data_IF_276043638729
#
_entry.id   IF_276043638729
#
_cell.length_a   1.000
_cell.length_b   1.000
_cell.length_c   1.000
_cell.angle_alpha   90.00
_cell.angle_beta   90.00
_cell.angle_gamma   90.00
#
_symmetry.space_group_name_H-M   'P 1'
#
loop_
_entity.id
_entity.type
_entity.pdbx_description
1 polymer ?
#
# COMPACT_ATOMS: atom_id res chain seq x y z
N UNK A 1 -2.68 -28.34 -2.29
CA UNK A 1 -2.39 -27.80 -1.39
C UNK A 1 -2.21 -28.16 0.44
N UNK A 2 -3.29 -29.02 0.88
CA UNK A 2 -2.84 -29.28 2.60
C UNK A 2 -2.11 -30.11 2.56
N UNK A 3 -1.29 -31.01 1.50
CA UNK A 3 -0.59 -32.07 1.64
C UNK A 3 1.03 -31.77 1.62
N UNK A 4 1.19 -30.06 0.87
CA UNK A 4 2.59 -29.60 1.23
C UNK A 4 3.14 -29.11 2.76
N UNK A 5 3.68 -29.84 3.85
CA UNK A 5 4.34 -29.00 5.07
C UNK A 5 5.20 -27.25 4.50
N UNK A 6 5.51 -27.06 3.30
CA UNK A 6 6.40 -26.20 2.89
C UNK A 6 5.32 -24.79 2.57
N UNK A 7 4.52 -25.37 1.49
CA UNK A 7 2.75 -24.37 1.24
C UNK A 7 2.94 -23.90 2.55
N UNK A 8 2.32 -24.71 3.45
CA UNK A 8 1.22 -24.59 4.67
C UNK A 8 2.42 -23.32 5.38
N UNK A 9 3.46 -23.85 5.71
CA UNK A 9 4.70 -23.05 6.45
C UNK A 9 4.86 -21.40 5.89
N UNK A 10 4.76 -21.25 4.64
CA UNK A 10 5.40 -19.96 3.90
C UNK A 10 3.91 -19.17 3.92
N UNK A 11 2.56 -19.91 3.96
CA UNK A 11 1.30 -19.55 3.45
C UNK A 11 1.46 -18.73 5.59
N UNK A 12 1.28 -19.62 6.50
CA UNK A 12 1.64 -18.95 7.29
C UNK A 12 2.43 -17.69 8.36
N UNK A 13 3.64 -18.16 7.63
CA UNK A 13 5.09 -17.20 7.65
C UNK A 13 4.13 -15.94 7.26
N UNK A 14 3.76 -15.74 6.08
CA UNK A 14 2.78 -15.03 5.37
C UNK A 14 2.11 -14.34 5.69
N UNK A 15 0.99 -14.42 6.31
CA UNK A 15 -0.23 -14.02 7.65
C UNK A 15 0.40 -13.51 8.33
N UNK A 16 1.19 -14.19 9.12
CA UNK A 16 1.50 -13.95 10.43
C UNK A 16 2.50 -12.71 10.63
N UNK A 17 3.17 -12.59 9.29
CA UNK A 17 4.15 -11.50 9.09
C UNK A 17 3.28 -10.04 8.59
N UNK A 18 2.87 -10.19 7.82
CA UNK A 18 1.56 -9.19 7.09
C UNK A 18 0.95 -9.26 8.17
N UNK A 19 0.34 -9.74 9.09
CA UNK A 19 -0.29 -8.70 10.21
C UNK A 19 -0.48 -8.21 10.99
N UNK A 20 1.24 -8.43 11.54
CA UNK A 20 1.96 -7.61 12.56
C UNK A 20 2.62 -6.06 11.17
N UNK A 21 3.02 -6.48 10.12
CA UNK A 21 3.44 -5.20 9.44
C UNK A 21 2.19 -4.60 9.42
N UNK A 22 0.74 -4.86 9.32
CA UNK A 22 -0.12 -4.03 8.74
C UNK A 22 -1.16 -3.86 9.94
N UNK A 23 -0.70 -4.08 11.34
CA UNK A 23 -0.93 -3.33 12.59
C UNK A 23 0.25 -2.26 13.04
N UNK A 24 1.48 -2.19 12.42
CA UNK A 24 2.55 -1.41 12.86
C UNK A 24 2.55 -0.35 11.98
N UNK A 25 1.95 -0.49 10.54
CA UNK A 25 1.06 1.14 9.52
C UNK A 25 0.21 1.98 10.22
N UNK A 26 -0.86 1.51 11.70
CA UNK A 26 -1.06 2.21 12.35
C UNK A 26 -0.55 2.30 13.47
N UNK A 27 -0.11 1.65 14.28
CA UNK A 27 0.83 1.76 15.52
C UNK A 27 1.54 2.98 15.50
N UNK A 28 3.15 2.50 14.51
CA UNK A 28 3.72 3.08 14.51
C UNK A 28 4.23 4.56 13.82
N UNK A 29 3.11 5.03 13.25
CA UNK A 29 2.62 6.66 13.37
C UNK A 29 2.02 7.40 14.70
N UNK A 30 0.91 6.45 15.10
CA UNK A 30 0.49 6.84 16.20
C UNK A 30 1.43 6.76 17.30
N UNK A 31 2.46 6.07 17.51
CA UNK A 31 2.94 5.78 18.41
C UNK A 31 3.97 6.93 18.29
N UNK A 32 4.59 7.60 16.94
CA UNK A 32 5.51 8.93 16.71
C UNK A 32 4.69 10.17 17.63
N UNK A 33 3.33 10.24 17.06
CA UNK A 33 2.59 11.37 17.90
C UNK A 33 2.01 11.33 18.87
N UNK A 34 1.70 10.39 19.96
CA UNK A 34 1.59 10.32 21.03
C UNK A 34 2.48 10.87 21.71
N UNK A 35 4.27 10.39 21.28
CA UNK A 35 5.35 10.58 21.99
C UNK A 35 5.70 11.83 21.70
N UNK A 36 5.56 12.52 20.69
CA UNK A 36 6.40 13.67 20.21
C UNK A 36 5.43 14.70 20.27
N UNK A 37 4.42 14.47 20.30
CA UNK A 37 3.27 15.78 20.00
C UNK A 37 2.96 16.36 18.09
N UNK A 38 3.83 16.00 17.50
CA UNK A 38 4.60 16.33 16.10
C UNK A 38 3.82 15.37 14.93
N UNK A 39 2.85 15.70 14.06
CA UNK A 39 2.42 15.43 12.95
C UNK A 39 3.77 15.51 12.26
N UNK A 40 4.74 16.34 12.47
CA UNK A 40 5.48 16.28 10.78
C UNK A 40 6.56 15.01 11.26
N UNK A 41 7.12 14.99 12.58
CA UNK A 41 7.67 13.70 12.93
C UNK A 41 7.15 12.54 12.38
N UNK A 42 5.76 12.13 12.68
CA UNK A 42 4.66 11.22 12.01
C UNK A 42 5.16 10.90 10.56
N UNK A 43 5.36 12.56 10.05
CA UNK A 43 4.65 12.49 8.22
C UNK A 43 6.78 11.49 8.03
N UNK A 44 7.31 12.00 8.50
CA UNK A 44 8.54 11.52 7.93
C UNK A 44 9.02 10.41 8.71
N UNK A 45 8.50 9.71 9.81
CA UNK A 45 9.04 8.13 10.28
C UNK A 45 8.15 7.01 9.09
N UNK A 46 6.77 7.69 8.77
CA UNK A 46 5.69 6.88 7.70
C UNK A 46 6.76 6.92 6.58
N UNK A 47 7.74 8.58 6.10
CA UNK A 47 8.02 8.25 4.87
C UNK A 47 9.46 7.50 4.83
N UNK A 48 10.13 7.29 6.02
CA UNK A 48 11.56 6.98 6.48
C UNK A 48 11.06 5.15 5.88
N UNK A 49 10.48 4.49 6.17
CA UNK A 49 9.60 3.34 6.56
C UNK A 49 9.58 3.00 4.56
N UNK A 50 8.55 3.66 3.57
CA UNK A 50 8.80 3.56 2.05
C UNK A 50 9.53 4.00 1.39
N UNK A 51 10.31 4.99 1.98
CA UNK A 51 11.37 5.39 1.20
C UNK A 51 12.23 4.03 0.44
N UNK A 52 12.89 3.20 2.01
CA UNK A 52 13.60 2.28 1.05
C UNK A 52 13.56 1.27 0.19
N UNK A 53 12.17 1.46 0.12
CA UNK A 53 11.02 0.02 -0.62
C UNK A 53 11.18 0.86 -2.26
N UNK A 54 10.78 2.36 -2.41
CA UNK A 54 11.37 2.78 -4.03
C UNK A 54 12.74 2.79 -4.17
N UNK A 55 13.62 3.05 -3.33
CA UNK A 55 15.26 3.18 -3.40
C UNK A 55 15.54 1.27 -4.14
N UNK A 56 15.57 0.47 -3.12
CA UNK A 56 16.02 -0.45 -2.98
C UNK A 56 15.20 -1.45 -3.78
N UNK A 57 14.17 -1.07 -4.02
CA UNK A 57 13.03 -2.64 -4.83
C UNK A 57 13.82 -2.76 -5.92
N UNK A 58 14.30 -2.19 -6.70
CA UNK A 58 15.40 -3.01 -8.08
C UNK A 58 16.90 -3.57 -7.41
N UNK A 59 17.46 -2.82 -6.86
CA UNK A 59 18.69 -3.87 -6.54
C UNK A 59 18.37 -5.11 -5.80
N UNK A 60 17.41 -4.71 -4.66
CA UNK A 60 16.65 -6.47 -4.32
C UNK A 60 16.77 -7.83 -5.00
N UNK A 61 16.32 -7.01 -6.47
CA UNK A 61 16.06 -8.36 -7.79
C UNK A 61 17.52 -9.04 -7.70
N UNK A 62 18.42 -8.23 -7.51
CA UNK A 62 20.37 -8.72 -8.01
C UNK A 62 20.92 -8.98 -6.40
N UNK A 63 19.81 -8.64 -5.31
CA UNK A 63 20.43 -9.48 -4.21
C UNK A 63 20.01 -10.98 -4.00
N UNK A 64 18.43 -10.93 -4.27
CA UNK A 64 17.80 -11.69 -4.55
C UNK A 64 18.61 -13.12 -5.63
N UNK A 65 18.75 -12.91 -6.68
CA UNK A 65 19.41 -13.11 -7.50
C UNK A 65 20.57 -14.14 -7.29
N UNK A 66 21.59 -13.45 -6.35
CA UNK A 66 22.76 -13.96 -5.72
C UNK A 66 22.67 -14.98 -4.67
N UNK A 67 21.36 -14.65 -3.75
CA UNK A 67 21.41 -15.47 -2.50
C UNK A 67 19.98 -16.78 -2.42
N UNK A 68 19.28 -16.38 -3.72
CA UNK A 68 18.23 -16.96 -3.26
C UNK A 68 17.07 -16.54 -2.75
N UNK A 69 16.00 -16.78 -2.92
CA UNK A 69 14.50 -16.18 -2.35
C UNK A 69 14.60 -16.52 -0.83
N UNK A 70 14.69 -18.17 -0.48
CA UNK A 70 14.41 -18.79 0.87
C UNK A 70 15.26 -17.32 1.86
N UNK A 71 16.77 -17.63 1.56
CA UNK A 71 17.81 -16.84 2.03
C UNK A 71 17.68 -15.04 2.38
N UNK A 72 17.01 -15.07 1.36
CA UNK A 72 17.02 -13.47 1.31
C UNK A 72 15.40 -12.97 2.79
N UNK A 73 14.35 -14.00 2.69
CA UNK A 73 13.46 -13.65 3.67
C UNK A 73 13.94 -14.17 5.05
N UNK A 74 14.73 -14.87 4.95
CA UNK A 74 15.13 -15.34 6.26
C UNK A 74 16.55 -13.93 6.93
N UNK A 75 16.92 -13.36 5.79
CA UNK A 75 18.47 -12.16 6.35
C UNK A 75 17.41 -11.17 6.80
N UNK A 76 15.77 -11.09 6.01
CA UNK A 76 15.08 -9.83 5.79
C UNK A 76 14.46 -9.65 7.41
N UNK A 77 14.07 -10.89 7.65
CA UNK A 77 12.88 -11.18 8.74
C UNK A 77 13.98 -11.06 10.42
N UNK A 78 15.17 -11.46 9.68
CA UNK A 78 15.83 -11.27 11.10
C UNK A 78 16.57 -10.11 11.18
N UNK A 79 16.97 -9.17 10.46
CA UNK A 79 16.94 -8.06 10.81
C UNK A 79 15.91 -7.27 11.23
N UNK A 80 14.58 -7.74 10.78
CA UNK A 80 13.26 -6.76 10.79
C UNK A 80 12.90 -6.87 12.30
N UNK A 81 12.90 -8.04 13.17
CA UNK A 81 12.68 -8.36 14.30
C UNK A 81 13.34 -7.36 15.24
N UNK A 82 14.50 -7.65 15.57
CA UNK A 82 15.27 -6.75 16.53
C UNK A 82 15.19 -5.34 16.45
N UNK A 83 15.42 -4.62 15.17
CA UNK A 83 14.98 -3.89 14.75
C UNK A 83 13.71 -3.07 14.92
N UNK A 84 12.42 -3.82 15.16
CA UNK A 84 11.52 -3.29 15.21
C UNK A 84 11.75 -3.60 17.08
N UNK A 85 12.02 -4.32 17.42
CA UNK A 85 12.30 -4.53 19.18
C UNK A 85 12.86 -3.36 19.88
N UNK A 86 13.82 -2.77 18.86
CA UNK A 86 14.19 -1.50 18.99
C UNK A 86 13.81 -0.36 20.00
N UNK A 87 12.72 0.04 18.88
CA UNK A 87 12.19 1.13 18.79
C UNK A 87 11.32 0.91 20.69
N UNK A 88 10.43 0.32 21.27
CA UNK A 88 9.72 0.14 22.39
C UNK A 88 11.25 0.43 23.28
N UNK A 89 11.89 -0.84 22.99
CA UNK A 89 12.81 -0.41 24.41
C UNK A 89 13.63 0.26 24.34
N UNK A 90 14.24 1.30 23.87
CA UNK A 90 14.46 2.67 23.40
C UNK A 90 13.67 3.54 24.14
N UNK A 91 12.68 3.28 24.32
CA UNK A 91 11.72 4.06 24.64
C UNK A 91 11.21 3.90 26.16
N UNK A 92 11.18 2.86 26.98
CA UNK A 92 11.03 2.10 27.80
C UNK A 92 12.29 2.63 28.47
N UNK A 93 13.18 2.71 28.28
CA UNK A 93 14.41 3.72 28.96
C UNK A 93 14.85 5.25 28.73
N UNK A 94 13.76 5.51 27.95
CA UNK A 94 13.57 7.11 27.70
C UNK A 94 14.99 7.41 26.95
N UNK A 95 15.72 6.67 25.83
CA UNK A 95 16.92 7.07 25.42
C UNK A 95 16.42 6.86 23.90
N UNK A 96 15.10 6.93 23.47
CA UNK A 96 14.48 7.15 22.01
C UNK A 96 14.65 8.26 21.10
N UNK A 97 15.64 8.51 20.72
CA UNK A 97 15.92 9.73 20.35
C UNK A 97 14.99 10.00 18.73
N UNK A 98 14.73 11.14 18.39
CA UNK A 98 14.19 10.98 16.69
C UNK A 98 14.91 10.59 15.30
N UNK A 99 16.09 10.59 15.86
CA UNK A 99 17.06 10.06 15.22
C UNK A 99 17.21 8.37 14.93
N UNK A 100 16.87 8.08 16.04
CA UNK A 100 17.30 6.45 16.49
C UNK A 100 16.03 6.06 15.88
N UNK A 101 14.67 6.71 16.24
CA UNK A 101 13.69 6.08 15.58
C UNK A 101 13.38 6.21 14.05
N UNK A 102 13.97 7.30 13.24
CA UNK A 102 14.14 7.49 12.02
C UNK A 102 14.87 6.43 11.12
N UNK A 103 16.36 6.16 11.96
CA UNK A 103 17.21 5.42 11.18
C UNK A 103 16.58 3.96 11.72
N UNK A 104 15.94 3.61 12.49
CA UNK A 104 15.49 2.10 12.60
C UNK A 104 14.38 1.78 11.53
N UNK A 105 13.47 2.77 11.75
CA UNK A 105 12.43 2.78 10.72
C UNK A 105 12.68 2.52 9.32
N UNK A 106 13.80 3.38 9.06
CA UNK A 106 14.81 3.86 7.65
C UNK A 106 15.09 2.13 7.14
N UNK A 107 15.97 1.44 8.47
CA UNK A 107 16.46 0.43 8.23
C UNK A 107 15.43 -0.88 8.43
N UNK A 108 14.56 -0.54 8.75
CA UNK A 108 13.27 -2.11 8.55
C UNK A 108 12.83 -1.77 6.95
N UNK A 109 12.85 -0.60 6.98
CA UNK A 109 12.24 -0.23 4.97
C UNK A 109 13.41 -0.47 4.18
N UNK A 110 14.77 -0.74 4.51
CA UNK A 110 15.54 -1.77 3.23
C UNK A 110 15.29 -2.88 3.89
N UNK A 111 15.05 -3.71 4.57
CA UNK A 111 15.00 -4.87 4.34
C UNK A 111 13.62 -5.83 3.86
N UNK A 112 12.80 -4.74 4.30
CA UNK A 112 11.06 -5.07 3.57
C UNK A 112 11.33 -5.62 2.04
N UNK A 113 12.05 -4.43 1.33
CA UNK A 113 11.83 -4.49 -0.28
C UNK A 113 12.38 -5.91 -0.85
N UNK A 114 13.34 -6.67 -0.13
CA UNK A 114 13.97 -7.53 -0.74
C UNK A 114 12.80 -8.85 0.07
N UNK A 115 12.46 -8.77 1.04
CA UNK A 115 11.22 -9.77 1.77
C UNK A 115 9.94 -9.45 0.65
N UNK A 116 9.44 -8.55 0.71
CA UNK A 116 8.60 -8.80 -0.68
C UNK A 116 8.71 -9.46 -1.89
N UNK A 117 9.70 -8.94 -2.51
CA UNK A 117 9.95 -9.93 -3.65
C UNK A 117 10.44 -11.24 -3.55
N UNK A 118 11.54 -11.54 -2.76
CA UNK A 118 11.59 -13.12 -2.27
C UNK A 118 10.31 -13.57 -2.16
N UNK A 119 9.15 -12.99 -1.31
CA UNK A 119 7.78 -14.09 -1.32
C UNK A 119 7.13 -14.56 -2.51
N UNK A 120 7.10 -13.65 -2.94
CA UNK A 120 6.23 -14.18 -4.57
C UNK A 120 7.27 -15.17 -5.58
N UNK A 121 8.99 -15.24 -5.45
CA UNK A 121 9.87 -15.47 -6.47
C UNK A 121 10.09 -17.14 -5.61
N UNK A 122 9.65 -17.23 -4.11
CA UNK A 122 9.92 -18.45 -3.31
C UNK A 122 8.64 -19.99 -3.80
N UNK A 123 7.45 -19.03 -4.52
CA UNK A 123 6.53 -19.86 -4.49
C UNK A 123 7.03 -20.86 -5.65
N UNK A 124 7.31 -20.41 -6.86
CA UNK A 124 7.52 -21.98 -7.71
C UNK A 124 8.43 -22.99 -7.09
N UNK A 125 9.75 -22.62 -6.48
CA UNK A 125 10.43 -23.54 -5.64
C UNK A 125 9.78 -23.95 -4.62
N UNK A 126 8.82 -23.77 -4.32
CA UNK A 126 7.86 -24.60 -3.11
C UNK A 126 6.87 -25.19 -3.79
N UNK A 127 6.10 -25.11 -4.57
CA UNK A 127 4.82 -25.03 -4.91
C UNK A 127 5.33 -26.55 -6.11
N UNK A 128 6.59 -26.18 -6.83
CA UNK A 128 7.24 -26.75 -8.45
C UNK A 128 6.35 -25.75 -9.45
N UNK A 129 6.91 -26.04 -10.80
CA UNK A 129 6.64 -25.75 -11.72
C UNK A 129 5.73 -25.85 -12.42
N UNK A 130 4.70 -26.11 -11.62
CA UNK A 130 3.19 -26.58 -12.42
C UNK A 130 2.37 -25.19 -12.48
N UNK A 131 1.86 -24.51 -13.47
CA UNK A 131 1.52 -23.17 -13.22
C UNK A 131 -0.04 -23.08 -12.53
N UNK A 132 -0.74 -24.30 -12.04
CA UNK A 132 -1.81 -24.41 -11.50
C UNK A 132 -1.79 -24.02 -10.43
N UNK A 133 -0.81 -24.82 -9.36
CA UNK A 133 -0.26 -24.93 -8.32
C UNK A 133 0.11 -23.55 -7.84
N UNK A 134 1.20 -23.15 -8.95
CA UNK A 134 1.87 -21.52 -8.47
C UNK A 134 0.58 -20.51 -8.66
N UNK A 135 -0.13 -20.46 -9.42
CA UNK A 135 -1.26 -19.66 -9.54
C UNK A 135 -2.17 -19.41 -8.33
N UNK A 136 -2.31 -20.67 -7.71
CA UNK A 136 -3.13 -20.70 -6.62
C UNK A 136 -2.58 -20.65 -5.34
N UNK A 137 -1.09 -20.94 -5.09
CA UNK A 137 -0.47 -20.71 -3.98
C UNK A 137 -0.56 -18.60 -3.65
N UNK A 138 -0.72 -18.10 -5.13
CA UNK A 138 -0.30 -16.90 -5.17
C UNK A 138 -1.58 -16.23 -4.99
N UNK A 139 -2.83 -16.70 -5.43
CA UNK A 139 -4.32 -16.75 -4.82
C UNK A 139 -4.64 -16.41 -3.52
N UNK A 140 -4.11 -17.93 -3.10
CA UNK A 140 -4.01 -17.50 -1.23
C UNK A 140 -3.06 -16.51 -0.71
N UNK A 141 -2.03 -16.17 -0.99
CA UNK A 141 -0.84 -14.98 -0.70
C UNK A 141 -1.39 -13.46 -0.94
N UNK A 142 -2.78 -13.68 -1.79
CA UNK A 142 -2.97 -12.12 -2.05
C UNK A 142 -4.39 -12.29 -1.63
N UNK A 143 -5.24 -13.51 -0.99
CA UNK A 143 -6.11 -13.31 -0.26
C UNK A 143 -5.37 -12.96 1.13
N UNK A 144 -4.62 -13.70 1.80
CA UNK A 144 -4.18 -13.25 3.25
C UNK A 144 -3.78 -11.75 3.02
N UNK A 145 -3.05 -11.21 1.59
CA UNK A 145 -2.81 -9.72 2.06
C UNK A 145 -3.98 -9.05 2.09
N UNK A 146 -4.62 -9.66 1.59
CA UNK A 146 -6.38 -8.54 2.04
C UNK A 146 -6.68 -8.58 3.19
N UNK A 147 -6.97 -9.73 3.51
CA UNK A 147 -7.80 -10.00 4.85
C UNK A 147 -6.58 -9.87 6.34
N UNK A 148 -5.25 -9.45 6.10
CA UNK A 148 -4.09 -8.68 7.00
C UNK A 148 -4.47 -7.29 6.60
N UNK A 149 -4.65 -6.15 6.08
CA UNK A 149 -4.89 -5.04 5.52
C UNK A 149 -6.31 -4.84 6.36
N UNK A 150 -7.54 -5.69 6.46
CA UNK A 150 -8.39 -5.61 6.97
C UNK A 150 -8.22 -5.60 8.43
N UNK A 151 -7.35 -7.07 8.87
CA UNK A 151 -7.83 -7.24 10.42
C UNK A 151 -6.53 -6.31 11.04
N UNK A 152 -5.79 -6.46 10.46
CA UNK A 152 -3.92 -5.86 10.97
C UNK A 152 -4.71 -4.45 11.75
N UNK A 153 -5.09 -3.13 11.36
CA UNK A 153 -5.65 -1.85 11.52
C UNK A 153 -6.65 -2.26 12.97
N UNK A 154 -7.59 -3.12 12.74
CA UNK A 154 -8.54 -3.16 14.07
C UNK A 154 -7.76 -3.90 14.80
N UNK A 155 -7.35 -4.91 15.03
CA UNK A 155 -6.08 -5.12 15.28
C UNK A 155 -5.26 -4.54 16.93
N UNK A 156 -4.69 -3.74 15.48
CA UNK A 156 -3.61 -2.90 16.36
C UNK A 156 -4.56 -1.81 17.00
N UNK A 157 -5.87 -1.46 16.95
CA UNK A 157 -6.45 -0.31 17.41
C UNK A 157 -7.25 -1.02 18.79
N UNK A 158 -7.25 -2.36 18.87
CA UNK A 158 -8.08 -3.16 19.94
C UNK A 158 -6.43 -2.97 21.01
N UNK A 159 -5.57 -3.55 20.60
CA UNK A 159 -4.40 -3.70 21.23
C UNK A 159 -3.57 -2.23 21.54
N UNK A 160 -3.74 -1.05 20.82
CA UNK A 160 -3.34 0.15 21.27
C UNK A 160 -4.64 0.85 22.55
N UNK A 161 -5.94 0.51 22.41
CA UNK A 161 -6.85 1.35 23.17
C UNK A 161 -7.10 -0.07 24.58
N UNK A 162 -6.17 -1.04 24.84
CA UNK A 162 -6.29 -2.23 25.76
C UNK A 162 -4.34 -2.09 26.27
N UNK A 163 -3.85 -1.68 25.40
CA UNK A 163 -2.62 -1.29 26.41
C UNK A 163 -1.16 -0.13 25.86
N UNK A 164 -1.08 -0.13 24.86
CA UNK A 164 -0.16 0.69 23.91
C UNK A 164 0.28 0.41 22.81
N UNK A 165 0.61 1.62 21.71
CA UNK A 165 1.00 1.37 20.40
C UNK A 165 2.54 1.05 20.77
N UNK A 166 3.81 1.37 21.34
CA UNK A 166 4.04 0.40 21.71
C UNK A 166 4.43 -0.92 22.01
N UNK A 167 3.20 -1.36 22.58
CA UNK A 167 2.80 -3.21 22.33
C UNK A 167 2.96 -3.89 21.35
N UNK A 168 1.96 -2.71 20.25
CA UNK A 168 2.06 -3.27 19.09
C UNK A 168 3.23 -3.29 18.54
N UNK A 169 4.26 -2.83 18.51
CA UNK A 169 5.53 -2.71 17.66
C UNK A 169 6.36 -4.02 18.01
N UNK A 170 5.92 -4.22 19.66
CA UNK A 170 6.54 -5.88 20.20
C UNK A 170 6.01 -6.89 19.88
N UNK A 171 4.67 -6.82 19.34
CA UNK A 171 3.89 -7.81 19.04
C UNK A 171 4.44 -8.38 17.39
N UNK A 172 4.59 -7.33 16.78
CA UNK A 172 4.93 -7.31 15.23
C UNK A 172 6.65 -7.50 15.03
N UNK A 173 7.58 -7.01 16.29
CA UNK A 173 8.76 -7.60 16.16
C UNK A 173 8.81 -9.00 16.35
N UNK A 174 8.19 -9.67 17.03
CA UNK A 174 7.76 -11.16 17.47
C UNK A 174 7.30 -11.87 16.14
N UNK A 175 6.39 -11.37 15.06
CA UNK A 175 6.09 -11.91 14.57
C UNK A 175 6.90 -12.30 13.28
N UNK A 176 7.87 -11.19 13.14
CA UNK A 176 9.01 -11.53 11.98
C UNK A 176 10.11 -12.06 12.47
N UNK A 177 10.53 -12.72 14.35
CA UNK A 177 10.72 -13.87 14.61
C UNK A 177 10.24 -14.59 14.11
N UNK A 178 8.76 -15.34 14.52
CA UNK A 178 8.00 -16.11 14.28
C UNK A 178 7.90 -16.60 12.64
N UNK A 179 7.82 -15.94 12.40
CA UNK A 179 8.06 -16.33 10.13
C UNK A 179 9.63 -16.92 9.77
N UNK A 180 10.63 -15.76 11.08
CA UNK A 180 12.12 -16.30 10.19
C UNK A 180 11.58 -17.67 10.89
N UNK A 181 11.44 -18.08 12.13
CA UNK A 181 11.38 -20.01 12.86
C UNK A 181 10.82 -20.73 11.72
N UNK A 182 9.28 -19.89 11.48
CA UNK A 182 8.97 -21.08 10.24
C UNK A 182 9.39 -21.01 9.33
N UNK A 183 9.74 -19.95 8.44
CA UNK A 183 10.77 -19.99 6.80
C UNK A 183 12.44 -21.23 7.35
N UNK A 184 12.60 -21.05 8.33
CA UNK A 184 13.90 -21.49 8.65
C UNK A 184 13.82 -23.07 8.76
N UNK A 185 12.98 -23.12 9.82
CA UNK A 185 12.58 -24.81 10.05
C UNK A 185 11.53 -25.60 9.25
N UNK A 186 10.41 -25.14 8.67
CA UNK A 186 9.06 -25.92 7.64
C UNK A 186 9.24 -25.78 6.36
N UNK A 187 9.91 -24.33 5.46
CA UNK A 187 9.67 -23.79 4.30
C UNK A 187 11.12 -24.87 3.78
N UNK A 188 11.02 -25.44 2.90
CA UNK A 188 12.47 -26.05 1.86
C UNK A 188 11.43 -25.77 0.52
N UNK A 189 12.86 -25.23 0.22
CA UNK A 189 13.01 -24.33 -1.06
C UNK A 189 13.54 -25.87 -1.70
N UNK A 190 12.89 -25.88 -3.58
CA UNK A 190 13.16 -26.35 -3.89
C UNK A 190 14.71 -26.15 -4.83
N UNK A 191 15.12 -26.75 -5.94
CA UNK A 191 15.88 -26.08 -7.00
C UNK A 191 15.42 -24.46 -7.38
N UNK A 192 16.01 -23.80 -7.36
CA UNK A 192 16.37 -22.22 -7.88
C UNK A 192 15.72 -22.31 -9.09
N UNK A 193 14.72 -21.37 -9.26
CA UNK A 193 14.17 -21.04 -10.61
C UNK A 193 15.20 -19.73 -10.72
N UNK A 194 15.96 -19.75 -11.81
CA UNK A 194 16.75 -18.75 -12.37
C UNK A 194 15.86 -17.51 -12.52
N UNK A 195 15.90 -16.55 -11.60
CA UNK A 195 14.88 -15.22 -12.05
C UNK A 195 15.45 -14.99 -12.80
N UNK A 196 14.65 -14.84 -14.20
CA UNK A 196 15.13 -14.31 -15.64
C UNK A 196 15.39 -12.91 -15.19
N UNK A 197 16.45 -12.67 -15.83
CA UNK A 197 17.51 -11.51 -15.58
C UNK A 197 16.73 -10.53 -15.72
N UNK A 198 15.52 -9.84 -15.29
CA UNK A 198 14.91 -9.16 -14.97
C UNK A 198 15.61 -7.47 -15.17
N UNK A 199 15.11 -6.72 -15.83
CA UNK A 199 15.51 -5.45 -16.13
C UNK A 199 16.40 -5.03 -16.76
N UNK A 200 16.85 -5.53 -17.92
CA UNK A 200 17.34 -4.84 -19.10
C UNK A 200 15.47 -4.16 -19.98
N UNK A 201 15.34 -2.98 -19.22
CA UNK A 201 14.66 -3.01 -19.58
C UNK A 201 13.16 -1.42 -19.45
N UNK A 202 13.42 -1.37 -18.28
CA UNK A 202 12.21 -0.23 -17.28
C UNK A 202 12.18 0.85 -17.74
N UNK A 203 13.36 1.58 -18.07
CA UNK A 203 13.77 2.51 -19.01
C UNK A 203 12.78 2.57 -20.47
N UNK A 204 12.76 1.24 -20.93
CA UNK A 204 11.51 1.01 -21.92
C UNK A 204 10.44 1.37 -21.79
N UNK A 205 9.98 1.02 -20.60
CA UNK A 205 8.72 0.39 -19.95
C UNK A 205 8.48 2.61 -19.73
N UNK A 206 9.22 2.97 -18.90
CA UNK A 206 8.61 4.93 -18.58
C UNK A 206 9.17 5.24 -20.11
N UNK A 207 9.63 5.07 -20.90
CA UNK A 207 9.79 5.79 -22.27
C UNK A 207 8.61 5.57 -23.06
N UNK A 208 7.34 4.04 -22.98
CA UNK A 208 6.42 3.54 -23.29
C UNK A 208 5.59 4.66 -23.19
N UNK A 209 5.33 4.58 -21.31
CA UNK A 209 4.60 5.51 -20.90
C UNK A 209 4.86 7.19 -21.14
N UNK A 210 5.84 7.84 -21.10
CA UNK A 210 5.58 8.77 -21.62
C UNK A 210 5.49 9.17 -23.12
N UNK A 211 5.56 8.64 -24.16
CA UNK A 211 5.29 8.82 -25.06
C UNK A 211 3.46 8.75 -25.70
N UNK A 212 2.96 8.04 -24.52
CA UNK A 212 1.21 7.78 -25.39
C UNK A 212 0.95 8.77 -24.26
N UNK A 213 -0.26 9.39 -25.08
CA UNK A 213 -0.61 10.31 -24.92
C UNK A 213 -2.34 10.48 -23.90
N UNK A 214 -2.63 8.73 -23.88
CA UNK A 214 -3.33 8.62 -22.62
C UNK A 214 -2.30 8.07 -21.26
N UNK A 215 -1.57 6.95 -21.41
CA UNK A 215 -0.52 6.66 -20.74
C UNK A 215 0.02 8.05 -19.21
N UNK A 216 0.29 8.95 -20.19
CA UNK A 216 1.01 9.21 -19.46
C UNK A 216 0.23 10.47 -18.46
N UNK A 217 -0.86 10.87 -18.81
CA UNK A 217 -1.81 11.09 -17.79
C UNK A 217 -2.30 11.02 -16.82
N UNK A 218 -2.57 9.73 -17.32
CA UNK A 218 -2.91 8.40 -15.83
C UNK A 218 -1.51 8.22 -15.06
N UNK A 219 -0.38 8.40 -16.10
CA UNK A 219 0.83 8.13 -14.63
C UNK A 219 0.64 9.55 -13.91
N UNK A 220 0.91 10.54 -14.74
CA UNK A 220 0.71 12.05 -13.63
C UNK A 220 -0.56 11.67 -12.66
N UNK A 221 -1.36 11.25 -12.85
CA UNK A 221 -2.73 11.34 -12.05
C UNK A 221 -2.76 10.36 -10.92
N UNK A 222 -1.78 9.04 -11.11
CA UNK A 222 -1.78 8.08 -10.43
C UNK A 222 -0.63 8.25 -9.14
N UNK A 223 0.31 9.21 -9.69
CA UNK A 223 1.32 9.94 -8.54
C UNK A 223 0.35 10.86 -7.76
N UNK A 224 -0.34 11.72 -8.53
CA UNK A 224 -1.41 12.85 -7.37
C UNK A 224 -2.16 12.47 -6.27
N UNK A 225 -3.03 10.92 -7.06
CA UNK A 225 -3.33 10.23 -5.83
C UNK A 225 -2.94 9.58 -5.06
N UNK A 226 -2.03 9.02 -5.41
CA UNK A 226 -1.03 8.24 -4.37
C UNK A 226 -0.54 9.37 -3.37
N UNK A 227 -0.11 10.26 -3.32
CA UNK A 227 0.68 11.44 -2.64
C UNK A 227 -0.53 12.24 -1.68
N UNK A 228 -1.67 12.49 -2.52
CA UNK A 228 -2.64 13.13 -1.63
C UNK A 228 -3.34 12.08 -0.86
N UNK A 229 -3.93 10.59 -1.17
CA UNK A 229 -4.15 9.30 -0.51
C UNK A 229 -3.07 8.66 0.92
N UNK A 230 -1.79 9.40 0.95
CA UNK A 230 -1.10 8.94 1.52
C UNK A 230 -0.96 10.07 2.99
N UNK A 231 -1.16 11.47 2.36
CA UNK A 231 -2.21 12.33 3.60
C UNK A 231 -3.17 12.39 3.76
N UNK A 232 -3.83 11.98 3.08
CA UNK A 232 -5.42 11.39 4.05
C UNK A 232 -5.54 10.43 5.09
N UNK A 233 -4.43 9.25 4.85
CA UNK A 233 -4.46 8.36 5.37
C UNK A 233 -3.48 9.05 6.94
N UNK A 234 -2.59 9.53 7.03
CA UNK A 234 -1.63 10.42 7.94
C UNK A 234 -3.01 11.08 8.87
N UNK A 235 -4.02 11.94 8.27
CA UNK A 235 -5.07 12.97 8.85
C UNK A 235 -5.96 12.25 9.18
N UNK A 236 -6.31 10.85 9.23
CA UNK A 236 -7.11 10.30 9.81
C UNK A 236 -6.55 9.73 11.18
N UNK A 237 -5.50 9.84 11.06
CA UNK A 237 -4.59 9.03 12.59
C UNK A 237 -4.39 10.29 13.32
N UNK A 238 -3.88 11.55 12.44
CA UNK A 238 -4.47 12.71 13.45
C UNK A 238 -5.63 12.85 13.75
N UNK A 239 -6.74 12.41 13.29
CA UNK A 239 -8.34 13.23 13.92
C UNK A 239 -8.33 11.98 15.13
N UNK A 240 -7.69 10.94 15.18
CA UNK A 240 -8.00 10.29 17.19
C UNK A 240 -7.12 10.94 17.82
N UNK A 241 -5.59 11.31 17.52
CA UNK A 241 -4.95 12.27 18.54
C UNK A 241 -5.96 13.87 18.97
N UNK A 242 -6.35 14.39 18.12
CA UNK A 242 -6.46 15.64 18.20
C UNK A 242 -8.23 15.85 18.53
N UNK A 243 -8.70 14.52 18.76
CA UNK A 243 -10.15 14.62 18.51
C UNK A 243 -10.88 13.54 19.55
N UNK A 244 -10.25 12.69 19.83
CA UNK A 244 -10.68 11.36 20.14
C UNK A 244 -9.83 11.21 21.65
N UNK A 245 -9.31 12.05 21.60
CA UNK A 245 -8.30 12.39 23.05
C UNK A 245 -7.29 10.70 22.93
N UNK A 246 -6.75 10.20 22.20
CA UNK A 246 -5.23 9.49 21.57
C UNK A 246 -6.42 8.04 22.20
N UNK A 247 -7.60 8.03 21.59
CA UNK A 247 -8.37 6.59 22.17
C UNK A 247 -7.74 5.70 22.04
N UNK A 248 -6.57 5.45 20.97
CA UNK A 248 -6.12 4.25 19.84
C UNK A 248 -7.28 3.34 19.78
N UNK A 249 -8.46 2.90 20.03
CA UNK A 249 -9.47 1.87 19.43
C UNK A 249 -10.01 3.01 18.25
N UNK A 250 -10.57 3.73 18.23
CA UNK A 250 -10.88 5.00 17.63
C UNK A 250 -10.15 4.76 16.23
N UNK A 251 -8.77 4.88 15.92
CA UNK A 251 -8.09 4.90 15.21
C UNK A 251 -8.46 3.39 14.61
N UNK A 252 -8.49 1.87 15.15
CA UNK A 252 -8.93 1.24 14.62
C UNK A 252 -10.41 0.71 13.81
N UNK A 253 -10.89 1.56 14.57
CA UNK A 253 -12.54 1.57 13.92
C UNK A 253 -12.42 2.45 12.42
N UNK A 254 -11.77 3.91 12.32
CA UNK A 254 -11.42 4.18 11.21
C UNK A 254 -11.09 3.47 10.01
N UNK A 255 -9.97 2.77 10.54
CA UNK A 255 -9.14 1.87 9.04
C UNK A 255 -10.30 0.43 9.20
N UNK A 256 -11.05 0.07 9.77
CA UNK A 256 -11.70 -0.87 9.56
C UNK A 256 -12.95 -0.65 9.03
N UNK A 257 -13.55 0.69 8.67
CA UNK A 257 -14.62 1.64 8.03
C UNK A 257 -13.71 1.63 6.81
N UNK A 258 -12.74 1.91 6.59
CA UNK A 258 -11.75 1.96 5.40
C UNK A 258 -11.87 0.60 4.08
N UNK A 259 -11.33 -0.21 4.89
CA UNK A 259 -10.99 -1.71 4.73
C UNK A 259 -12.38 -2.07 4.51
N UNK A 260 -13.27 -1.97 5.31
CA UNK A 260 -14.83 -2.48 4.81
C UNK A 260 -15.65 -1.51 3.42
N UNK A 261 -15.08 -0.36 3.51
CA UNK A 261 -15.68 0.37 2.37
C UNK A 261 -14.58 0.02 0.91
N UNK A 262 -13.79 -0.40 1.15
CA UNK A 262 -12.94 -0.68 0.05
C UNK A 262 -13.18 -2.35 -0.75
N UNK A 263 -13.58 -3.13 0.21
CA UNK A 263 -13.94 -4.29 0.05
C UNK A 263 -15.54 -4.33 -0.68
N UNK A 264 -16.33 -3.37 -0.21
CA UNK A 264 -17.56 -3.27 -0.48
C UNK A 264 -17.47 -2.60 -2.15
N UNK A 265 -16.54 -1.69 -2.05
CA UNK A 265 -16.53 -1.08 -3.51
C UNK A 265 -15.40 -2.26 -4.86
N UNK A 266 -14.57 -3.11 -4.24
CA UNK A 266 -14.23 -4.33 -4.75
C UNK A 266 -15.20 -4.92 -5.42
N UNK A 267 -16.08 -5.47 -4.75
CA UNK A 267 -17.41 -6.36 -5.48
C UNK A 267 -18.17 -5.39 -6.17
N UNK A 268 -18.35 -3.99 -5.99
CA UNK A 268 -19.09 -3.19 -7.02
C UNK A 268 -18.08 -2.99 -8.46
N UNK A 269 -17.38 -2.52 -8.22
CA UNK A 269 -15.90 -2.53 -9.16
C UNK A 269 -16.06 -3.50 -10.06
N UNK A 270 -16.01 -5.02 -9.74
CA UNK A 270 -16.11 -5.94 -10.22
C UNK A 270 -17.45 -6.21 -11.79
N UNK A 271 -18.39 -5.84 -10.88
CA UNK A 271 -19.66 -5.73 -11.76
C UNK A 271 -20.03 -4.43 -12.42
N UNK A 272 -19.25 -3.74 -12.29
CA UNK A 272 -19.18 -2.52 -13.37
C UNK A 272 -18.34 -2.36 -14.19
N UNK A 273 -17.30 -3.24 -14.20
CA UNK A 273 -15.88 -3.11 -15.32
C UNK A 273 -16.71 -4.04 -16.20
N UNK A 274 -18.03 -4.74 -16.21
CA UNK A 274 -18.46 -5.29 -17.15
C UNK A 274 -19.47 -4.91 -17.99
N UNK A 275 -20.04 -3.72 -17.60
CA UNK A 275 -21.35 -2.90 -17.74
C UNK A 275 -21.35 -1.77 -18.02
N UNK A 276 -19.76 -0.97 -18.33
CA UNK A 276 -19.66 0.17 -18.10
C UNK A 276 -18.53 0.49 -18.94
N UNK A 277 -18.32 1.43 -19.83
CA UNK A 277 -16.77 1.49 -20.39
C UNK A 277 -15.60 1.86 -19.43
N UNK A 278 -14.52 1.12 -19.48
CA UNK A 278 -13.52 1.54 -18.58
C UNK A 278 -13.09 2.57 -17.93
N UNK A 279 -13.01 3.84 -19.08
CA UNK A 279 -13.07 5.36 -19.48
C UNK A 279 -13.59 6.18 -18.43
N UNK A 280 -14.95 5.81 -18.58
CA UNK A 280 -16.26 6.49 -17.99
C UNK A 280 -16.26 5.93 -16.66
N UNK A 281 -16.20 4.70 -16.48
CA UNK A 281 -16.07 4.54 -14.67
C UNK A 281 -14.81 5.19 -13.85
N UNK A 282 -13.59 4.60 -14.70
CA UNK A 282 -12.68 5.49 -13.94
C UNK A 282 -12.98 7.20 -13.71
N UNK A 283 -13.26 7.84 -14.76
CA UNK A 283 -13.40 9.78 -14.65
C UNK A 283 -14.65 9.78 -13.66
N UNK A 284 -15.75 8.89 -13.55
CA UNK A 284 -16.78 9.06 -12.57
C UNK A 284 -16.44 8.69 -11.18
N UNK A 285 -15.59 7.61 -10.80
CA UNK A 285 -15.08 7.69 -9.46
C UNK A 285 -14.01 8.17 -8.87
N UNK A 286 -13.05 8.66 -9.73
CA UNK A 286 -11.77 9.57 -9.46
C UNK A 286 -13.21 10.84 -9.11
N UNK A 287 -13.81 11.32 -9.75
CA UNK A 287 -14.13 12.65 -9.08
C UNK A 287 -15.48 12.80 -8.07
N UNK A 288 -15.81 11.66 -7.35
CA UNK A 288 -16.54 10.89 -6.16
C UNK A 288 -16.14 10.63 -5.56
N UNK A 289 -14.64 9.83 -5.66
CA UNK A 289 -14.26 9.72 -4.31
C UNK A 289 -13.68 10.91 -3.26
N UNK A 290 -13.26 11.73 -3.79
CA UNK A 290 -12.82 12.78 -2.82
C UNK A 290 -14.16 13.64 -2.18
N UNK A 291 -15.12 13.04 -2.49
CA UNK A 291 -16.70 14.20 -1.96
C UNK A 291 -16.99 13.28 -0.63
N UNK A 292 -16.96 12.03 0.04
CA UNK A 292 -17.28 12.13 1.13
C UNK A 292 -16.79 12.71 2.23
N UNK A 293 -15.05 12.85 1.79
CA UNK A 293 -14.25 13.57 2.95
C UNK A 293 -14.43 15.12 3.28
N UNK A 294 -15.12 15.91 2.80
CA UNK A 294 -15.67 17.24 2.61
C UNK A 294 -16.79 17.36 4.13
N UNK A 295 -17.34 16.31 4.11
CA UNK A 295 -18.42 15.68 5.38
C UNK A 295 -17.58 15.55 6.69
N UNK A 296 -16.11 15.42 6.94
CA UNK A 296 -15.42 15.05 7.83
C UNK A 296 -14.92 16.49 8.67
N UNK A 297 -16.15 16.90 9.49
CA UNK A 297 -15.74 18.41 10.21
C UNK A 297 -15.33 18.50 11.75
N UNK A 298 -14.60 19.25 12.02
CA UNK A 298 -14.29 19.40 13.25
C UNK A 298 -15.60 18.67 14.45
N UNK A 299 -17.07 18.75 14.27
CA UNK A 299 -17.75 17.99 14.94
C UNK A 299 -18.47 17.13 14.86
N UNK A 300 -17.90 15.88 13.45
CA UNK A 300 -18.03 14.55 13.15
C UNK A 300 -17.71 13.43 14.29
N UNK A 301 -19.30 12.95 14.97
CA UNK A 301 -18.45 11.83 15.64
C UNK A 301 -17.72 10.75 15.26
N UNK A 302 -16.92 9.82 15.88
CA UNK A 302 -16.37 8.75 15.16
C UNK A 302 -16.98 7.75 14.36
N UNK A 303 -18.46 7.49 15.08
CA UNK A 303 -19.15 6.27 14.01
C UNK A 303 -19.84 7.38 12.74
N UNK A 304 -19.93 8.44 12.59
CA UNK A 304 -20.45 8.93 11.07
C UNK A 304 -18.82 9.26 10.38
N UNK A 305 -17.49 9.91 11.08
CA UNK A 305 -16.63 9.42 10.35
C UNK A 305 -15.77 8.38 9.86
N UNK A 306 -15.95 6.93 10.76
CA UNK A 306 -15.77 5.69 9.89
C UNK A 306 -17.09 5.69 8.66
N UNK A 307 -18.05 5.93 8.73
CA UNK A 307 -18.81 5.58 7.37
C UNK A 307 -18.52 6.65 6.18
N UNK A 308 -17.79 8.05 7.12
CA UNK A 308 -17.54 8.89 5.71
C UNK A 308 -16.19 8.54 4.80
N UNK A 309 -15.05 7.97 5.84
CA UNK A 309 -13.68 7.27 5.52
C UNK A 309 -14.07 5.90 4.67
N UNK A 310 -15.25 4.57 4.99
CA UNK A 310 -15.33 3.65 4.08
C UNK A 310 -16.44 4.29 2.78
N UNK A 311 -17.17 5.35 2.95
CA UNK A 311 -17.31 6.20 1.46
C UNK A 311 -16.29 6.43 0.50
N UNK A 312 -15.17 6.78 1.45
CA UNK A 312 -14.07 7.36 0.50
C UNK A 312 -13.69 6.16 -0.10
N UNK A 313 -12.98 4.94 0.89
CA UNK A 313 -12.40 3.89 0.33
C UNK A 313 -13.17 3.04 -0.53
N UNK A 314 -14.54 3.08 -0.45
CA UNK A 314 -15.46 2.64 -1.56
C UNK A 314 -14.70 2.61 -2.80
N UNK A 315 -14.87 3.73 -3.51
CA UNK A 315 -14.20 4.26 -4.74
C UNK A 315 -12.95 4.19 -5.07
N UNK A 316 -12.10 3.75 -4.27
CA UNK A 316 -10.90 3.53 -4.52
C UNK A 316 -10.32 2.25 -5.46
N UNK A 317 -11.13 1.16 -5.04
CA UNK A 317 -11.41 -0.15 -6.44
C UNK A 317 -12.12 0.21 -7.91
N UNK A 318 -12.73 1.19 -7.92
CA UNK A 318 -13.36 1.75 -8.82
C UNK A 318 -12.79 2.52 -9.55
N UNK A 319 -11.54 3.02 -9.48
CA UNK A 319 -10.70 4.00 -10.00
C UNK A 319 -9.72 3.09 -10.15
N UNK A 320 -9.09 2.16 -9.49
CA UNK A 320 -7.74 1.18 -9.50
C UNK A 320 -8.11 0.34 -10.62
N UNK A 321 -9.18 -0.39 -10.66
CA UNK A 321 -9.84 -1.81 -11.41
C UNK A 321 -10.09 -1.00 -12.83
N UNK A 322 -10.43 0.16 -13.33
CA UNK A 322 -10.31 0.52 -14.75
C UNK A 322 -9.06 0.70 -15.23
N UNK A 323 -8.65 1.57 -14.04
CA UNK A 323 -6.76 2.12 -14.49
C UNK A 323 -6.08 0.99 -15.02
N UNK A 324 -6.18 -0.08 -14.69
CA UNK A 324 -4.92 -1.37 -14.60
C UNK A 324 -5.34 -1.91 -15.52
N UNK A 325 -7.08 -1.96 -15.80
CA UNK A 325 -7.20 -2.57 -17.13
C UNK A 325 -7.35 -1.71 -18.41
N UNK A 326 -6.66 -0.37 -18.57
CA UNK A 326 -6.62 -0.22 -19.23
C UNK A 326 -4.97 0.55 -19.97
N UNK A 327 -4.44 0.43 -18.66
CA UNK A 327 -2.75 -0.24 -18.86
C UNK A 327 -2.76 -1.34 -19.32
N UNK A 328 -3.05 -2.44 -19.35
CA UNK A 328 -3.22 -3.82 -19.64
C UNK A 328 -3.17 -3.75 -21.13
N UNK A 329 -4.39 -3.40 -21.71
CA UNK A 329 -5.06 -3.65 -22.74
C UNK A 329 -4.41 -2.38 -24.02
N UNK A 330 -4.06 -1.52 -23.76
CA UNK A 330 -3.67 -0.25 -24.03
C UNK A 330 -1.54 -1.36 -24.40
N UNK A 331 -0.86 -1.56 -23.88
CA UNK A 331 0.21 -1.87 -23.39
C UNK A 331 0.50 -3.32 -24.48
N UNK A 332 1.65 -3.31 -25.43
CA UNK A 332 1.87 -4.45 -26.27
C UNK A 332 2.46 -5.20 -25.29
N UNK A 333 2.07 -6.95 -25.46
CA UNK A 333 2.60 -7.79 -24.31
C UNK A 333 4.02 -7.85 -24.30
N UNK A 334 4.88 -7.58 -24.93
CA UNK A 334 6.38 -7.91 -24.49
C UNK A 334 6.48 -6.56 -23.17
N UNK A 335 5.57 -5.28 -23.79
CA UNK A 335 5.85 -4.09 -22.51
C UNK A 335 5.36 -4.23 -21.86
N UNK A 336 4.34 -5.16 -21.38
CA UNK A 336 3.28 -4.97 -20.02
C UNK A 336 3.51 -5.14 -18.81
N UNK A 337 5.16 -6.44 -18.70
CA UNK A 337 5.25 -6.62 -17.21
C UNK A 337 6.05 -5.09 -17.31
N UNK A 338 6.80 -4.31 -17.89
CA UNK A 338 7.99 -3.27 -17.39
C UNK A 338 6.78 -1.69 -17.54
N UNK A 339 6.12 -1.94 -18.26
CA UNK A 339 4.96 -0.35 -18.19
C UNK A 339 4.35 -0.61 -16.76
N UNK A 340 3.65 -1.46 -16.23
CA UNK A 340 2.80 -2.31 -14.94
C UNK A 340 4.21 -2.08 -13.91
N UNK A 341 5.47 -2.28 -13.91
CA UNK A 341 6.36 -1.77 -12.94
C UNK A 341 7.08 -0.64 -12.72
N UNK A 342 7.12 0.00 -14.15
CA UNK A 342 7.65 1.21 -13.84
C UNK A 342 6.01 2.23 -13.44
N UNK A 343 4.98 1.28 -13.62
CA UNK A 343 3.50 2.88 -12.96
C UNK A 343 3.98 2.86 -11.89
N UNK A 344 3.56 1.21 -10.91
CA UNK A 344 3.62 0.68 -9.68
C UNK A 344 4.57 1.91 -8.56
N UNK A 345 6.19 1.43 -9.44
CA UNK A 345 7.38 2.24 -8.82
C UNK A 345 7.01 3.73 -8.72
N UNK A 346 6.80 4.18 -9.72
CA UNK A 346 6.51 5.85 -9.47
C UNK A 346 5.18 6.62 -9.10
N UNK A 347 4.36 5.63 -9.32
CA UNK A 347 3.30 6.26 -8.01
C UNK A 347 3.49 5.57 -6.56
N UNK A 348 4.26 4.94 -5.96
CA UNK A 348 4.40 4.35 -4.65
C UNK A 348 5.81 5.65 -4.21
N UNK A 349 6.83 6.26 -5.17
CA UNK A 349 7.61 7.62 -4.83
C UNK A 349 6.82 8.36 -4.56
N UNK A 350 5.81 8.85 -4.80
CA UNK A 350 4.70 9.56 -4.51
C UNK A 350 4.60 9.93 -3.27
N UNK A 351 4.29 8.19 -2.93
CA UNK A 351 3.45 8.16 -1.25
C UNK A 351 4.92 9.07 -0.58
N UNK A 352 5.53 8.76 0.15
CA UNK A 352 7.10 9.04 1.04
C UNK A 352 6.59 10.90 1.03
N UNK A 353 6.66 11.16 -0.27
CA UNK A 353 6.17 13.08 -0.22
C UNK A 353 5.23 13.50 0.84
N UNK A 354 4.16 12.71 -0.12
CA UNK A 354 2.48 12.67 0.86
C UNK A 354 2.53 12.68 2.02
N UNK A 355 3.34 11.56 2.92
CA UNK A 355 3.60 11.94 4.41
C UNK A 355 4.14 13.23 4.93
N UNK A 356 5.18 13.48 3.99
CA UNK A 356 6.02 14.55 4.78
C UNK A 356 5.07 16.07 4.95
N UNK A 357 5.03 16.09 3.06
CA UNK A 357 3.95 17.22 2.79
C UNK A 357 2.61 17.15 3.61
N UNK A 358 1.51 16.17 4.27
CA UNK A 358 0.88 16.09 4.75
C UNK A 358 1.31 16.27 6.66
N UNK A 359 2.25 16.09 6.64
CA UNK A 359 2.65 16.09 8.41
C UNK A 359 3.22 17.56 8.45
N UNK A 360 3.81 17.98 7.71
CA UNK A 360 4.03 19.62 7.61
C UNK A 360 2.65 20.14 7.79
N UNK A 361 1.92 19.86 6.23
CA UNK A 361 0.53 20.94 6.48
C UNK A 361 -0.31 20.87 7.62
N UNK A 362 -0.22 19.81 8.56
CA UNK A 362 -1.01 19.49 9.63
C UNK A 362 -0.47 20.21 10.71
N UNK A 363 0.51 20.59 10.93
CA UNK A 363 1.02 21.80 12.09
C UNK A 363 1.42 23.05 11.77
N UNK A 364 0.53 23.32 10.82
CA UNK A 364 0.34 24.46 10.41
C UNK A 364 -0.91 25.17 10.25
N UNK A 365 -1.82 24.20 9.28
CA UNK A 365 -3.29 24.23 9.18
C UNK A 365 -4.07 23.40 10.46
N UNK A 366 -5.33 24.13 10.78
CA UNK A 366 -6.42 23.38 12.02
C UNK A 366 -6.42 21.68 10.46
N UNK A 367 -7.40 20.88 11.22
CA UNK A 367 -7.68 19.58 10.79
C UNK A 367 -9.08 19.53 10.00
N UNK A 368 -9.78 21.13 10.04
CA UNK A 368 -10.89 21.17 9.31
C UNK A 368 -10.06 21.92 8.06
N UNK A 369 -9.58 22.81 7.65
CA UNK A 369 -8.88 23.22 6.62
C UNK A 369 -8.34 21.93 6.02
N UNK A 370 -7.15 21.34 6.53
CA UNK A 370 -6.73 20.07 6.30
C UNK A 370 -7.51 18.72 5.22
N UNK A 371 -8.83 19.05 5.73
CA UNK A 371 -10.11 17.58 5.24
C UNK A 371 -10.99 18.29 4.56
N UNK A 372 -10.73 20.15 3.95
CA UNK A 372 -11.36 20.93 3.15
C UNK A 372 -9.99 20.88 1.60
N UNK A 373 -8.84 20.98 2.12
CA UNK A 373 -7.50 21.23 0.69
C UNK A 373 -7.32 20.18 0.70
N UNK A 374 -7.07 18.72 0.89
CA UNK A 374 -6.86 17.99 0.78
C UNK A 374 -7.88 17.00 -0.43
N UNK A 375 -9.15 16.87 -0.04
CA UNK A 375 -10.25 16.58 -0.60
C UNK A 375 -10.15 17.77 -2.41
N UNK A 376 -10.35 18.92 -1.83
CA UNK A 376 -10.25 20.13 -2.95
C UNK A 376 -9.28 19.79 -4.06
N UNK A 377 -7.96 19.53 -3.73
CA UNK A 377 -7.03 18.93 -4.32
C UNK A 377 -7.51 17.96 -5.19
N UNK A 378 -7.80 16.89 -4.68
CA UNK A 378 -7.76 15.47 -4.89
C UNK A 378 -9.17 15.64 -6.27
N UNK A 379 -9.95 16.39 -5.68
CA UNK A 379 -11.16 16.65 -6.76
C UNK A 379 -10.94 17.53 -8.19
N UNK A 380 -9.93 18.42 -7.71
CA UNK A 380 -9.35 19.31 -9.08
C UNK A 380 -8.71 18.29 -9.53
N UNK A 381 -7.99 17.58 -9.22
CA UNK A 381 -7.08 16.82 -9.57
C UNK A 381 -7.99 15.43 -10.78
N UNK A 382 -8.58 15.03 -9.99
CA UNK A 382 -9.50 14.25 -10.78
C UNK A 382 -10.69 14.81 -11.56
N UNK A 383 -10.90 16.01 -11.72
CA UNK A 383 -11.43 16.67 -12.80
C UNK A 383 -10.50 17.03 -14.17
N UNK A 384 -9.77 17.17 -14.17
CA UNK A 384 -8.27 17.53 -14.56
C UNK A 384 -8.68 16.12 -15.76
N UNK A 385 -8.02 15.23 -14.85
CA UNK A 385 -7.83 13.86 -15.23
C UNK A 385 -9.44 12.79 -15.96
N UNK A 386 -10.31 13.46 -15.44
CA UNK A 386 -11.51 13.09 -16.35
C UNK A 386 -11.95 13.66 -17.61
N UNK A 387 -11.70 15.00 -17.58
CA UNK A 387 -11.90 15.15 -18.53
C UNK A 387 -10.87 15.07 -20.01
N UNK A 388 -9.32 14.60 -19.64
CA UNK A 388 -8.65 13.76 -20.10
C UNK A 388 -8.87 12.20 -20.68
N UNK A 389 -9.37 11.56 -19.54
CA UNK A 389 -10.12 10.36 -20.25
C UNK A 389 -11.32 10.44 -21.10
N UNK A 390 -12.39 11.55 -20.61
CA UNK A 390 -13.52 11.59 -21.34
C UNK A 390 -13.09 12.11 -23.09
N UNK A 391 -12.25 13.05 -23.30
CA UNK A 391 -11.42 13.30 -24.77
C UNK A 391 -10.97 12.54 -25.38
N UNK A 392 -10.44 11.13 -24.91
CA UNK A 392 -10.21 9.74 -25.16
C UNK A 392 -11.13 8.91 -25.62
N UNK A 393 -12.14 8.68 -25.06
CA UNK A 393 -12.90 8.06 -25.29
C UNK A 393 -13.88 8.49 -26.62
N UNK A 394 -14.53 10.18 -26.74
CA UNK A 394 -14.48 10.66 -27.97
C UNK A 394 -14.29 10.26 -28.86
N UNK A 395 -12.54 10.47 -28.93
CA UNK A 395 -11.92 10.17 -30.15
C UNK A 395 -11.65 8.94 -30.63
N UNK A 396 -11.74 7.91 -29.82
CA UNK A 396 -11.76 6.09 -29.71
C UNK A 396 -13.58 6.31 -30.97
N UNK A 397 -14.31 6.66 -29.83
CA UNK A 397 -15.89 6.53 -30.56
C UNK A 397 -15.70 6.90 -32.06
N UNK A 398 -15.39 8.15 -32.04
CA UNK A 398 -15.34 8.74 -33.78
C UNK A 398 -14.61 8.10 -34.55
N UNK A 399 -12.81 7.71 -34.53
CA UNK A 399 -12.59 6.86 -35.14
C UNK A 399 -13.21 5.57 -35.49
N UNK A 400 -14.10 4.78 -35.04
CA UNK A 400 -14.55 3.58 -34.91
C UNK A 400 -16.19 4.24 -36.02
N UNK A 401 -16.68 4.75 -36.00
CA UNK A 401 -17.55 4.74 -36.71
C UNK A 401 -17.05 5.66 -38.07
N UNK A 402 -16.01 6.62 -38.23
CA UNK A 402 -15.35 6.78 -39.30
C UNK A 402 -15.07 5.82 -40.99
N UNK A 403 -14.34 4.30 -39.80
CA UNK A 403 -14.07 3.51 -39.89
C UNK A 403 -15.60 2.22 -40.62
N UNK A 404 -16.60 2.48 -39.66
CA UNK A 404 -17.67 1.80 -40.10
C UNK A 404 -18.36 2.20 -41.36
N UNK A 405 -18.35 3.73 -41.78
CA UNK A 405 -18.81 4.40 -42.53
C UNK A 405 -17.96 4.34 -44.06
N UNK A 406 -16.45 4.18 -44.14
CA UNK A 406 -16.09 3.67 -45.15
C UNK A 406 -16.12 2.56 -45.77
#
# INVERSE_FOLDING_TARGET
>A
MLRNRSLIGLVTAELVSLTGSSMTFVALPFFVLVTTGSTAKMGWVLAAEMLPIAIFGIPAGTLIAKLGAKKTMLISDAARGPLMLVIPILHHYGDLSFAALLGTTFAIGIFAAPYFASSRLIVPEVAGEDEQAVASVNAVLSGANQITQLAGPVLAGVIIGLTSAATVLVVDGCTYIFSFLIILTVVRAGKRVEAAAQQKGVFSGLKFLLGDSLLRPMMIAACVINFVAQGIVLGVQAVDYFRYDASGHVVGILFAGFGIGALAGAVVAQQLTQKVPLLKLAAIAIVAMPLPLFLLSPKTPWPAAAIIIAAFAFFTPLVNAPVIGLLTVRTPGELRPKVMTAVMTIASMAGPFGFIAAGYLLRHVSLGSFFIGLPTLLTLGGLAFATVLLRHQRGDEAADVAVASS
#
